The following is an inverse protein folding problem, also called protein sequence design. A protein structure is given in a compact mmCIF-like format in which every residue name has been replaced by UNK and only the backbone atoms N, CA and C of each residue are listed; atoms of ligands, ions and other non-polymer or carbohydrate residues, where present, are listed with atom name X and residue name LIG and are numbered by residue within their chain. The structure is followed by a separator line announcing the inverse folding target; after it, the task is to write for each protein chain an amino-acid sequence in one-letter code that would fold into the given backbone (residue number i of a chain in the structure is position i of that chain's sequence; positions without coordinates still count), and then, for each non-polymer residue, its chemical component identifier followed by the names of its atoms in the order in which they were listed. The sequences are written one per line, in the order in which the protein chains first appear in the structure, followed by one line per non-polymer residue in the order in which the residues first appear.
data_IF_991399487472
#
_entry.id   IF_991399487472
#
_cell.length_a   1.000
_cell.length_b   1.000
_cell.length_c   1.000
_cell.angle_alpha   90.00
_cell.angle_beta   90.00
_cell.angle_gamma   90.00
#
_symmetry.space_group_name_H-M   'P 1'
#
loop_
_entity.id
_entity.type
_entity.pdbx_description
1 polymer ?
#
# COMPACT_ATOMS: atom_id res chain seq x y z
N UNK A 1 -30.52 -15.53 20.10
CA UNK A 1 -29.59 -14.55 19.93
C UNK A 1 -28.36 -14.15 20.83
N UNK A 2 -27.53 -14.85 20.84
CA UNK A 2 -26.10 -14.25 21.55
C UNK A 2 -25.32 -13.78 20.31
N UNK A 3 -25.03 -12.02 21.16
CA UNK A 3 -24.27 -11.68 20.00
C UNK A 3 -22.68 -12.14 20.22
N UNK A 4 -22.04 -12.70 19.04
CA UNK A 4 -21.06 -13.62 18.79
C UNK A 4 -19.47 -12.41 18.93
N UNK A 5 -20.10 -11.39 19.48
CA UNK A 5 -18.91 -10.19 19.44
C UNK A 5 -18.83 -9.52 20.51
N UNK A 6 -19.49 -10.14 22.26
CA UNK A 6 -19.61 -9.31 22.92
C UNK A 6 -18.53 -8.89 24.20
N UNK A 7 -17.05 -10.14 23.86
CA UNK A 7 -15.94 -9.98 24.79
C UNK A 7 -14.93 -9.23 24.55
N UNK A 8 -14.58 -9.13 23.57
CA UNK A 8 -13.27 -8.65 22.69
C UNK A 8 -13.28 -7.27 22.10
N UNK A 9 -13.95 -6.40 22.85
CA UNK A 9 -14.33 -4.90 22.10
C UNK A 9 -12.63 -4.18 21.87
N UNK A 10 -11.95 -4.28 21.23
CA UNK A 10 -10.95 -3.74 20.42
C UNK A 10 -11.01 -2.37 21.26
N UNK A 11 -10.01 -1.99 21.45
CA UNK A 11 -9.71 -0.23 21.53
C UNK A 11 -9.45 0.64 20.50
N UNK A 12 -10.18 1.71 20.47
CA UNK A 12 -9.51 2.98 19.37
C UNK A 12 -7.88 2.83 19.70
N UNK A 13 -7.05 3.58 19.40
CA UNK A 13 -5.87 3.94 19.33
C UNK A 13 -5.87 5.43 19.72
N UNK A 14 -5.59 6.24 20.70
CA UNK A 14 -5.06 7.40 20.80
C UNK A 14 -4.06 8.07 19.83
N UNK A 15 -4.30 9.30 19.21
CA UNK A 15 -3.30 9.86 18.09
C UNK A 15 -3.03 11.49 18.83
N UNK A 16 -1.99 11.82 18.79
CA UNK A 16 -1.58 13.21 19.37
C UNK A 16 -0.22 13.39 18.71
N UNK A 17 -0.01 14.68 18.72
CA UNK A 17 1.07 14.71 18.36
C UNK A 17 2.00 15.47 18.67
N UNK A 18 3.51 14.86 18.61
CA UNK A 18 4.58 14.96 19.51
C UNK A 18 5.20 16.77 19.19
N UNK A 19 5.96 17.45 20.24
CA UNK A 19 6.54 18.48 19.95
C UNK A 19 7.58 18.51 18.45
N UNK A 20 7.28 19.32 17.55
CA UNK A 20 7.77 19.94 16.29
C UNK A 20 9.31 19.90 17.05
N UNK A 21 10.20 18.98 16.25
CA UNK A 21 11.50 19.23 16.20
C UNK A 21 12.23 20.07 14.97
N UNK A 22 12.66 21.13 15.04
CA UNK A 22 13.31 21.71 14.59
C UNK A 22 14.53 21.42 13.93
N UNK A 23 14.68 20.89 12.52
CA UNK A 23 15.40 20.44 12.12
C UNK A 23 15.45 19.24 10.91
N UNK A 24 17.14 19.43 10.16
CA UNK A 24 16.83 18.68 9.23
C UNK A 24 16.40 17.19 9.46
N UNK A 25 15.13 16.60 8.65
CA UNK A 25 14.79 15.43 9.46
C UNK A 25 15.78 14.13 8.67
N UNK A 26 17.05 14.07 7.83
CA UNK A 26 17.91 12.98 7.45
C UNK A 26 19.15 13.53 8.59
N UNK A 27 19.12 14.82 9.48
CA UNK A 27 20.24 14.59 10.02
C UNK A 27 20.14 13.74 11.18
N UNK A 28 21.35 13.40 11.33
CA UNK A 28 21.81 12.33 12.55
C UNK A 28 21.52 12.73 14.35
N UNK A 29 21.46 14.02 14.29
CA UNK A 29 21.79 14.93 16.02
C UNK A 29 20.40 14.80 15.80
N UNK A 30 19.23 15.18 14.64
CA UNK A 30 17.81 15.66 14.30
C UNK A 30 17.00 14.13 14.76
N UNK A 31 17.66 13.04 14.37
CA UNK A 31 17.24 12.03 14.45
C UNK A 31 17.17 11.23 15.85
N UNK A 32 18.46 11.50 16.53
CA UNK A 32 19.04 11.25 17.55
C UNK A 32 18.23 11.34 18.93
N UNK A 33 17.92 13.47 18.83
CA UNK A 33 17.15 14.21 19.70
C UNK A 33 15.57 13.46 19.71
N UNK A 34 15.14 13.11 18.69
CA UNK A 34 13.59 12.89 18.08
C UNK A 34 13.73 11.60 18.85
N UNK A 35 14.80 10.48 18.78
CA UNK A 35 14.44 9.38 19.31
C UNK A 35 14.71 9.44 21.39
N UNK A 36 15.54 10.25 21.63
CA UNK A 36 15.63 10.56 23.16
C UNK A 36 14.25 11.29 23.34
N UNK A 37 13.58 12.09 22.53
CA UNK A 37 12.09 13.13 22.66
C UNK A 37 11.52 11.33 22.85
N UNK A 38 11.36 10.86 21.86
CA UNK A 38 10.18 9.57 22.28
C UNK A 38 10.32 8.55 23.62
N UNK A 39 11.71 8.76 24.07
CA UNK A 39 11.96 7.69 25.06
C UNK A 39 11.30 8.59 26.56
N UNK A 40 11.88 9.59 26.24
CA UNK A 40 11.38 10.83 27.80
C UNK A 40 10.13 11.21 27.88
N UNK A 41 9.19 10.98 27.08
CA UNK A 41 7.68 10.92 26.75
C UNK A 41 6.81 9.74 26.92
N UNK A 42 7.63 8.51 26.94
CA UNK A 42 7.31 6.96 27.02
C UNK A 42 7.57 6.25 28.75
N UNK A 43 8.39 7.75 29.50
CA UNK A 43 8.93 7.45 30.80
C UNK A 43 10.03 6.45 30.88
N UNK A 44 10.75 6.42 29.79
CA UNK A 44 11.79 5.16 29.73
C UNK A 44 11.35 4.21 29.52
N UNK A 45 10.22 3.87 29.15
CA UNK A 45 9.62 2.44 29.00
C UNK A 45 9.98 2.42 27.15
N UNK A 46 10.50 1.03 26.56
CA UNK A 46 10.63 0.53 25.47
C UNK A 46 9.23 1.02 24.58
N UNK A 47 9.95 2.14 23.76
CA UNK A 47 9.05 2.84 22.56
C UNK A 47 9.29 2.07 21.47
N UNK A 48 8.03 2.20 20.75
CA UNK A 48 8.26 1.70 19.37
C UNK A 48 8.09 2.81 18.37
N UNK A 49 8.56 3.29 17.38
CA UNK A 49 8.90 4.26 16.54
C UNK A 49 8.77 3.97 14.92
N UNK A 50 8.00 4.80 14.17
CA UNK A 50 7.88 4.40 13.28
C UNK A 50 8.30 4.80 12.10
N UNK A 51 9.53 5.00 10.59
CA UNK A 51 9.91 5.73 9.36
C UNK A 51 10.02 5.14 8.87
N UNK A 52 10.01 6.19 7.63
CA UNK A 52 9.93 5.46 6.07
C UNK A 52 11.22 5.35 5.80
N UNK A 53 11.77 4.58 4.83
CA UNK A 53 12.99 3.76 4.49
C UNK A 53 14.20 4.53 4.83
N UNK A 54 14.29 5.67 3.67
CA UNK A 54 16.06 6.63 4.40
C UNK A 54 15.91 6.67 5.93
N UNK A 55 14.72 7.29 6.72
CA UNK A 55 15.29 7.79 8.07
C UNK A 55 15.45 6.42 8.97
N UNK A 56 14.25 5.45 8.55
CA UNK A 56 15.25 4.17 9.26
C UNK A 56 16.07 3.38 9.28
N UNK A 57 16.61 3.29 8.27
CA UNK A 57 18.60 2.93 8.17
C UNK A 57 19.42 3.82 9.06
N UNK A 58 19.21 5.11 8.85
CA UNK A 58 20.03 5.71 10.27
C UNK A 58 19.80 5.65 11.68
N UNK A 59 18.26 5.42 11.59
CA UNK A 59 17.54 5.19 13.34
C UNK A 59 18.13 3.73 13.08
N UNK A 60 17.94 2.82 12.78
CA UNK A 60 18.17 1.73 13.16
C UNK A 60 20.06 1.30 13.97
N UNK A 61 21.14 2.48 13.09
CA UNK A 61 22.36 2.61 13.63
C UNK A 61 22.67 2.93 14.63
N UNK A 62 21.72 4.48 14.66
CA UNK A 62 21.96 5.14 16.24
C UNK A 62 21.41 4.83 16.80
N UNK A 63 19.95 3.79 16.79
CA UNK A 63 19.02 2.91 18.31
C UNK A 63 20.54 2.16 18.35
N UNK A 64 21.44 1.16 17.77
CA UNK A 64 22.47 0.08 17.99
C UNK A 64 23.35 0.67 18.44
N UNK A 65 24.42 1.68 18.02
CA UNK A 65 25.26 2.59 18.50
C UNK A 65 24.95 3.10 19.88
N UNK A 66 23.81 3.45 20.73
CA UNK A 66 23.19 4.10 21.99
C UNK A 66 22.87 3.41 22.41
N UNK A 67 22.64 1.98 22.34
CA UNK A 67 21.93 1.04 22.86
C UNK A 67 20.28 1.46 23.29
N UNK A 68 19.84 2.00 22.31
CA UNK A 68 18.48 3.02 23.24
C UNK A 68 17.23 1.97 22.78
N UNK A 69 16.10 2.01 24.04
CA UNK A 69 15.61 1.04 24.12
C UNK A 69 14.52 1.05 23.07
N UNK A 70 14.62 1.16 21.88
CA UNK A 70 13.66 1.37 20.99
C UNK A 70 13.22 0.53 20.02
N UNK A 71 11.83 0.26 19.64
CA UNK A 71 12.22 -0.91 18.57
C UNK A 71 11.98 0.26 17.33
N UNK A 72 12.77 0.19 16.07
CA UNK A 72 12.28 0.81 15.07
C UNK A 72 11.83 -0.07 13.93
N UNK A 73 10.42 0.37 13.65
CA UNK A 73 9.82 0.44 12.93
C UNK A 73 9.95 0.19 11.05
N UNK A 74 9.51 -0.25 10.16
CA UNK A 74 9.82 0.23 8.87
C UNK A 74 8.25 0.53 8.79
N UNK A 75 8.21 1.83 7.82
CA UNK A 75 6.51 2.09 7.55
C UNK A 75 6.32 1.43 6.42
N UNK A 76 4.76 0.84 6.85
CA UNK A 76 4.49 0.04 5.56
C UNK A 76 3.29 0.84 4.48
N UNK A 77 2.74 2.09 4.88
CA UNK A 77 2.29 2.96 4.28
C UNK A 77 3.49 3.13 2.58
N UNK A 78 4.54 3.63 3.07
CA UNK A 78 5.41 4.11 2.36
C UNK A 78 6.10 3.13 1.64
N UNK A 79 6.06 1.70 2.52
CA UNK A 79 6.59 0.36 1.65
C UNK A 79 5.72 -0.23 0.32
N UNK A 80 4.45 0.30 0.92
CA UNK A 80 3.27 0.03 0.01
C UNK A 80 3.41 0.85 -1.35
N UNK A 81 3.68 1.89 -1.31
CA UNK A 81 3.66 3.57 -2.17
C UNK A 81 5.27 2.98 -2.84
N UNK A 82 6.23 2.65 -2.37
CA UNK A 82 7.21 2.38 -3.50
C UNK A 82 6.99 0.89 -3.85
N UNK A 83 6.44 0.11 -3.80
CA UNK A 83 5.68 -1.32 -4.20
C UNK A 83 5.42 -0.92 -5.43
N UNK A 84 3.96 -0.04 -5.22
CA UNK A 84 3.35 0.15 -6.64
C UNK A 84 4.01 1.23 -7.73
N UNK A 85 4.49 1.96 -6.98
CA UNK A 85 6.00 2.18 -8.27
C UNK A 85 6.53 1.23 -8.73
N UNK A 86 6.55 0.11 -7.84
CA UNK A 86 8.30 -0.53 -8.77
C UNK A 86 7.08 -1.89 -9.72
N UNK A 87 5.98 -2.18 -9.34
CA UNK A 87 4.74 -2.51 -10.28
C UNK A 87 4.24 -1.48 -11.69
N UNK A 88 4.41 -0.69 -11.39
CA UNK A 88 4.58 0.51 -12.31
C UNK A 88 5.47 -0.25 -13.66
N UNK A 89 6.67 0.37 -13.00
CA UNK A 89 8.05 -0.08 -13.99
C UNK A 89 8.16 -1.07 -14.20
N UNK A 90 7.56 -2.54 -13.42
CA UNK A 90 7.79 -3.87 -14.37
C UNK A 90 6.37 -4.15 -15.72
N UNK A 91 5.62 -3.35 -15.29
CA UNK A 91 4.53 -2.97 -16.24
C UNK A 91 4.47 -1.21 -17.36
N UNK A 92 5.58 -1.34 -17.73
CA UNK A 92 6.36 0.03 -18.59
C UNK A 92 5.56 -0.80 -19.85
N UNK A 93 5.11 0.07 -20.76
CA UNK A 93 5.29 -0.26 -22.00
C UNK A 93 3.78 -1.80 -22.14
N UNK A 94 2.82 -1.84 -20.92
CA UNK A 94 2.48 -3.10 -21.42
C UNK A 94 0.79 -2.72 -21.34
N UNK A 95 0.48 -1.76 -21.85
CA UNK A 95 -0.72 -1.11 -22.21
C UNK A 95 -1.74 -0.88 -20.51
N UNK A 96 -0.71 -0.81 -19.50
CA UNK A 96 -1.51 -0.15 -17.87
C UNK A 96 -1.33 0.80 -18.29
N UNK A 97 -0.91 1.88 -18.17
CA UNK A 97 -0.97 3.59 -18.28
C UNK A 97 -2.03 3.75 -19.19
N UNK A 98 -2.48 3.61 -20.07
CA UNK A 98 -3.16 3.57 -21.60
C UNK A 98 -4.76 3.18 -20.72
N UNK A 99 -4.79 2.39 -19.92
CA UNK A 99 -5.88 1.64 -18.61
C UNK A 99 -6.10 2.37 -17.59
N UNK A 100 -5.08 3.00 -17.31
CA UNK A 100 -5.36 3.91 -16.26
C UNK A 100 -5.39 4.85 -16.35
N UNK A 101 -5.29 5.90 -17.51
CA UNK A 101 -5.84 6.72 -18.26
C UNK A 101 -7.23 6.56 -18.85
N UNK A 102 -8.14 5.78 -18.65
CA UNK A 102 -9.23 4.95 -19.12
C UNK A 102 -10.34 5.38 -18.06
N UNK A 103 -9.39 5.35 -16.59
CA UNK A 103 -10.06 5.06 -15.10
C UNK A 103 -9.83 6.82 -14.96
N UNK A 104 -8.78 7.30 -14.99
CA UNK A 104 -8.46 8.48 -14.34
C UNK A 104 -8.35 8.95 -15.98
N UNK A 105 -8.86 9.78 -16.06
CA UNK A 105 -8.31 10.93 -17.44
C UNK A 105 -7.13 12.01 -17.05
N UNK A 106 -6.30 12.68 -18.00
CA UNK A 106 -4.94 12.71 -17.95
C UNK A 106 -3.44 12.33 -17.50
N UNK A 107 -2.60 12.86 -18.14
CA UNK A 107 -1.37 12.12 -18.42
C UNK A 107 -0.37 12.60 -16.93
N UNK A 108 -0.48 13.67 -16.54
CA UNK A 108 -0.20 13.49 -15.06
C UNK A 108 -0.44 12.79 -14.27
N UNK A 109 -2.52 12.58 -13.89
CA UNK A 109 -2.78 11.88 -12.72
C UNK A 109 -2.23 10.49 -13.07
N UNK A 110 -2.36 10.18 -14.33
CA UNK A 110 -2.06 8.60 -14.90
C UNK A 110 -0.58 8.06 -14.37
N UNK A 111 0.69 8.91 -14.49
CA UNK A 111 1.76 8.76 -14.70
C UNK A 111 1.95 8.72 -13.06
N UNK A 112 1.49 9.88 -12.04
CA UNK A 112 1.76 9.79 -10.43
C UNK A 112 0.86 8.33 -10.25
N UNK A 113 -0.14 8.02 -10.82
CA UNK A 113 -0.37 6.80 -10.08
C UNK A 113 -0.09 5.68 -10.45
N UNK A 114 1.00 5.36 -11.62
CA UNK A 114 1.69 4.17 -12.15
C UNK A 114 3.17 4.32 -11.26
N UNK A 115 3.74 5.61 -10.63
CA UNK A 115 5.00 5.39 -9.72
C UNK A 115 4.28 5.41 -8.09
N UNK A 116 2.98 5.76 -7.98
CA UNK A 116 2.58 5.53 -6.79
C UNK A 116 2.58 6.45 -5.96
N UNK A 117 2.89 8.03 -6.45
CA UNK A 117 2.43 9.03 -6.26
C UNK A 117 0.85 9.39 -5.42
N UNK A 118 0.23 8.95 -6.08
CA UNK A 118 -1.32 9.18 -5.80
C UNK A 118 -2.23 8.18 -5.32
N UNK A 119 -1.40 7.51 -3.84
CA UNK A 119 -1.95 6.65 -3.47
C UNK A 119 -3.35 5.80 -3.65
N UNK A 120 -4.10 6.99 -2.93
CA UNK A 120 -5.77 6.09 -3.34
C UNK A 120 -6.25 6.12 -4.20
N UNK A 121 -5.64 6.64 -5.49
CA UNK A 121 -5.89 6.64 -7.16
C UNK A 121 -5.65 5.13 -7.22
N UNK A 122 -3.82 5.12 -7.13
CA UNK A 122 -3.17 3.69 -7.24
C UNK A 122 -3.78 2.48 -6.89
N UNK A 123 -4.24 2.26 -5.42
CA UNK A 123 -4.88 1.41 -4.96
C UNK A 123 -6.34 1.05 -5.58
N UNK A 124 -7.32 2.09 -5.76
CA UNK A 124 -7.88 2.12 -6.23
C UNK A 124 -8.11 1.46 -7.85
N UNK A 125 -7.18 2.29 -9.09
CA UNK A 125 -7.30 1.85 -10.50
C UNK A 125 -6.42 0.52 -10.51
N UNK A 126 -5.98 -0.17 -9.47
CA UNK A 126 -5.23 -1.85 -9.86
C UNK A 126 -6.35 -2.32 -9.21
N UNK A 127 -7.24 -2.48 -8.37
CA UNK A 127 -8.71 -3.22 -7.76
C UNK A 127 -9.32 -3.21 -8.91
N UNK A 128 -9.58 -2.11 -9.74
CA UNK A 128 -10.56 -1.95 -10.83
C UNK A 128 -10.10 -3.03 -12.05
N UNK A 129 -9.13 -2.74 -12.44
CA UNK A 129 -8.31 -3.17 -13.30
C UNK A 129 -8.13 -5.17 -13.12
N UNK A 130 -8.21 -5.26 -12.13
CA UNK A 130 -7.97 -6.78 -11.62
C UNK A 130 -9.11 -7.23 -11.14
N UNK A 131 -10.30 -6.52 -11.05
CA UNK A 131 -11.48 -6.83 -10.86
C UNK A 131 -11.91 -7.15 -12.64
N UNK A 132 -11.41 -6.40 -13.67
CA UNK A 132 -12.16 -6.23 -14.88
C UNK A 132 -10.88 -7.63 -15.56
N UNK A 133 -9.96 -7.95 -15.05
CA UNK A 133 -9.10 -9.14 -15.10
C UNK A 133 -9.93 -10.17 -14.57
N UNK A 134 -10.52 -10.18 -13.89
CA UNK A 134 -10.93 -11.37 -13.27
C UNK A 134 -12.62 -11.82 -14.44
N UNK A 135 -12.99 -10.48 -14.37
CA UNK A 135 -14.77 -10.68 -15.13
C UNK A 135 -14.29 -11.31 -16.56
N UNK A 136 -13.00 -10.90 -17.14
CA UNK A 136 -12.52 -11.13 -18.62
C UNK A 136 -12.27 -12.48 -18.60
N UNK A 137 -11.38 -12.74 -17.82
CA UNK A 137 -11.26 -14.11 -17.80
C UNK A 137 -11.92 -15.50 -17.49
N UNK A 138 -12.34 -15.25 -16.52
CA UNK A 138 -13.21 -15.92 -15.50
C UNK A 138 -15.24 -15.68 -16.69
N UNK A 139 -15.52 -14.96 -17.61
CA UNK A 139 -16.80 -14.83 -18.31
C UNK A 139 -17.29 -15.99 -18.29
N UNK A 140 -16.68 -17.03 -19.25
CA UNK A 140 -17.40 -18.80 -19.52
C UNK A 140 -16.68 -19.83 -18.28
N UNK A 141 -16.16 -19.14 -17.04
CA UNK A 141 -15.48 -20.16 -16.17
C UNK A 141 -16.56 -20.56 -15.34
N UNK A 142 -17.20 -20.13 -15.00
CA UNK A 142 -18.35 -20.55 -13.85
C UNK A 142 -20.12 -21.01 -14.68
N UNK A 143 -20.91 -21.08 -14.05
CA UNK A 143 -22.13 -21.84 -14.74
C UNK A 143 -23.07 -20.80 -13.99
N UNK A 144 -24.38 -20.25 -14.24
CA UNK A 144 -25.14 -19.29 -13.72
C UNK A 144 -25.29 -19.45 -12.10
N UNK A 145 -25.79 -21.05 -11.68
CA UNK A 145 -25.56 -21.52 -11.09
C UNK A 145 -24.71 -21.59 -9.74
N UNK A 146 -23.29 -21.89 -10.02
CA UNK A 146 -22.50 -21.13 -9.21
C UNK A 146 -22.20 -19.86 -9.25
N UNK A 147 -22.35 -19.02 -9.76
CA UNK A 147 -22.48 -17.36 -9.84
C UNK A 147 -23.46 -17.33 -8.74
N UNK A 148 -24.78 -17.62 -9.13
CA UNK A 148 -26.09 -17.75 -8.03
C UNK A 148 -25.93 -17.91 -6.45
N UNK A 149 -24.78 -19.01 -6.25
CA UNK A 149 -24.53 -19.74 -5.24
C UNK A 149 -23.51 -18.45 -4.59
N UNK A 150 -22.06 -17.90 -5.31
CA UNK A 150 -21.36 -17.12 -4.83
C UNK A 150 -22.28 -16.11 -4.65
N UNK A 151 -22.69 -15.33 -5.02
CA UNK A 151 -24.01 -13.94 -5.48
C UNK A 151 -24.50 -13.99 -4.05
N UNK A 152 -25.16 -15.48 -3.54
CA UNK A 152 -25.78 -15.62 -1.98
C UNK A 152 -24.44 -15.48 -0.58
N UNK A 153 -23.44 -15.78 -1.30
CA UNK A 153 -22.19 -15.84 0.02
C UNK A 153 -22.37 -14.81 0.12
N UNK A 154 -21.97 -13.63 -1.10
CA UNK A 154 -21.38 -12.46 -0.84
C UNK A 154 -22.27 -11.47 0.10
N UNK A 155 -23.71 -11.67 -0.56
CA UNK A 155 -24.76 -11.40 0.41
C UNK A 155 -25.37 -11.43 2.11
N UNK A 156 -24.92 -12.76 2.39
CA UNK A 156 -24.32 -13.46 3.44
C UNK A 156 -23.41 -12.32 4.46
N UNK A 157 -22.27 -12.38 3.54
CA UNK A 157 -20.85 -11.34 3.95
C UNK A 157 -21.49 -10.21 4.23
N UNK A 158 -22.07 -9.48 3.63
CA UNK A 158 -22.55 -8.25 3.48
C UNK A 158 -23.67 -7.99 4.56
N UNK A 159 -24.36 -8.87 4.74
CA UNK A 159 -25.28 -8.93 5.88
C UNK A 159 -24.67 -9.04 7.62
N UNK A 160 -23.40 -9.12 7.03
CA UNK A 160 -22.45 -9.43 8.60
C UNK A 160 -23.02 -10.58 9.43
N UNK A 161 -23.50 -11.57 8.54
CA UNK A 161 -24.04 -12.98 9.01
C UNK A 161 -22.69 -14.26 9.05
N UNK A 162 -21.81 -13.32 8.39
CA UNK A 162 -20.67 -14.73 8.42
C UNK A 162 -19.45 -13.38 9.17
N UNK A 163 -18.49 -14.07 9.60
CA UNK A 163 -17.16 -13.82 10.12
C UNK A 163 -15.81 -13.78 8.91
N UNK A 164 -15.48 -12.77 9.16
CA UNK A 164 -13.84 -12.83 8.27
C UNK A 164 -13.51 -13.86 7.74
N UNK A 165 -13.50 -15.44 8.63
CA UNK A 165 -12.93 -16.25 8.53
C UNK A 165 -14.09 -17.65 8.23
N UNK A 166 -15.26 -17.11 7.47
CA UNK A 166 -15.98 -18.16 7.02
C UNK A 166 -15.82 -18.44 5.79
N UNK A 167 -15.31 -19.96 5.24
CA UNK A 167 -15.01 -20.57 3.86
C UNK A 167 -16.37 -21.79 3.59
N UNK A 168 -16.63 -21.28 2.44
CA UNK A 168 -18.08 -22.15 2.18
C UNK A 168 -17.40 -22.56 0.41
N UNK A 169 -17.82 -24.71 0.21
CA UNK A 169 -17.85 -24.76 -0.73
C UNK A 169 -17.71 -24.29 -2.17
N UNK A 170 -18.44 -23.50 -2.45
CA UNK A 170 -18.39 -22.73 -3.36
C UNK A 170 -17.27 -21.87 -3.81
N UNK A 171 -16.62 -21.09 -2.74
CA UNK A 171 -15.55 -20.56 -2.55
C UNK A 171 -13.92 -21.77 -2.82
N UNK A 172 -14.30 -22.61 -2.51
CA UNK A 172 -12.84 -23.69 -3.03
C UNK A 172 -13.44 -24.12 -4.26
N UNK A 173 -14.65 -24.28 -4.72
CA UNK A 173 -14.78 -24.37 -6.54
C UNK A 173 -14.15 -23.04 -7.61
N UNK A 174 -14.12 -22.21 -6.74
CA UNK A 174 -13.79 -21.07 -7.46
C UNK A 174 -12.08 -20.73 -7.59
N UNK A 175 -11.49 -21.19 -6.29
CA UNK A 175 -10.07 -20.94 -6.34
C UNK A 175 -9.41 -21.99 -7.19
N UNK A 176 -9.90 -22.98 -6.35
CA UNK A 176 -9.50 -24.20 -7.52
C UNK A 176 -9.69 -24.04 -9.41
N UNK A 177 -10.39 -23.37 -9.79
CA UNK A 177 -10.67 -23.00 -11.20
C UNK A 177 -10.24 -21.81 -11.21
N UNK A 178 -9.79 -20.67 -10.43
CA UNK A 178 -8.91 -20.02 -10.79
C UNK A 178 -7.36 -20.20 -10.71
N UNK A 179 -6.95 -21.03 -9.97
CA UNK A 179 -5.71 -22.11 -9.83
C UNK A 179 -5.28 -22.30 -10.98
N UNK A 180 -6.41 -23.45 -11.77
CA UNK A 180 -6.17 -24.20 -13.24
C UNK A 180 -6.14 -23.13 -14.15
N UNK A 181 -6.62 -21.93 -14.53
CA UNK A 181 -6.61 -21.11 -15.64
C UNK A 181 -5.77 -20.01 -15.58
N UNK A 182 -5.17 -19.88 -14.19
CA UNK A 182 -3.96 -18.84 -14.17
C UNK A 182 -2.83 -19.36 -14.43
N UNK A 183 -2.45 -21.09 -14.01
CA UNK A 183 -1.40 -21.52 -14.28
C UNK A 183 -1.53 -22.53 -16.18
N UNK A 184 -2.23 -22.13 -16.72
CA UNK A 184 -2.72 -21.87 -17.88
C UNK A 184 -2.04 -21.06 -18.87
N UNK A 185 -2.43 -19.65 -18.41
CA UNK A 185 -2.83 -18.82 -19.31
C UNK A 185 -1.32 -18.29 -19.67
N UNK A 186 -0.32 -18.28 -18.86
CA UNK A 186 1.29 -17.77 -19.02
C UNK A 186 1.63 -18.66 -20.06
N UNK A 187 1.45 -20.29 -20.33
CA UNK A 187 1.74 -20.72 -21.51
C UNK A 187 1.27 -20.39 -22.82
N UNK A 188 0.42 -19.06 -22.87
CA UNK A 188 0.38 -18.89 -24.24
C UNK A 188 1.30 -17.59 -24.66
N UNK A 189 2.41 -17.10 -23.86
CA UNK A 189 3.25 -16.42 -24.88
C UNK A 189 3.53 -15.08 -23.31
N UNK A 190 4.75 -14.28 -23.82
CA UNK A 190 5.21 -13.70 -23.02
C UNK A 190 4.00 -12.27 -22.18
N UNK A 191 3.00 -11.70 -23.44
CA UNK A 191 2.37 -10.71 -22.90
C UNK A 191 1.28 -11.61 -21.96
N UNK A 192 0.42 -13.23 -22.11
CA UNK A 192 -0.34 -13.33 -21.18
C UNK A 192 0.53 -13.54 -19.88
N UNK A 193 1.68 -14.23 -20.03
CA UNK A 193 2.56 -14.43 -18.70
C UNK A 193 2.93 -12.98 -17.65
N UNK A 194 2.92 -11.74 -18.44
CA UNK A 194 3.18 -10.36 -17.40
C UNK A 194 1.98 -10.29 -17.27
N UNK A 195 0.41 -9.57 -17.56
CA UNK A 195 -0.18 -9.51 -17.20
C UNK A 195 -1.27 -10.67 -16.22
N UNK A 196 -0.56 -12.00 -15.71
CA UNK A 196 -0.81 -12.92 -14.99
C UNK A 196 0.34 -12.66 -13.75
N UNK A 197 1.46 -11.96 -14.19
CA UNK A 197 2.29 -12.00 -12.71
C UNK A 197 1.78 -9.91 -12.52
N UNK A 198 0.91 -9.35 -13.36
CA UNK A 198 0.49 -7.89 -12.73
C UNK A 198 -0.79 -8.78 -12.03
N UNK A 199 -1.25 -9.10 -11.92
CA UNK A 199 -2.48 -9.82 -10.85
C UNK A 199 -1.74 -10.16 -9.76
N UNK A 200 -0.69 -11.42 -9.83
CA UNK A 200 -0.22 -11.52 -8.50
C UNK A 200 1.12 -10.28 -7.78
N UNK A 201 1.07 -9.16 -8.49
CA UNK A 201 1.63 -8.06 -7.92
C UNK A 201 0.42 -7.27 -7.20
N UNK A 202 -0.93 -7.22 -7.72
CA UNK A 202 -2.06 -6.70 -6.90
C UNK A 202 -2.26 -7.44 -5.88
N UNK A 203 -2.45 -9.22 -6.11
CA UNK A 203 -3.10 -9.48 -4.89
C UNK A 203 -1.89 -9.54 -3.94
N UNK A 204 -0.40 -9.41 -4.01
CA UNK A 204 0.32 -9.30 -2.73
C UNK A 204 0.00 -7.52 -2.15
N UNK A 205 -0.43 -6.81 -2.74
CA UNK A 205 -1.28 -5.09 -2.47
C UNK A 205 -2.30 -5.77 -1.87
N UNK A 206 -3.49 -6.25 -1.74
CA UNK A 206 -4.24 -6.79 -1.09
C UNK A 206 -4.28 -7.45 0.49
N UNK A 207 -3.32 -8.59 -0.10
CA UNK A 207 -2.98 -9.26 0.88
C UNK A 207 -2.07 -8.41 2.07
N UNK A 208 -1.49 -7.74 1.45
CA UNK A 208 -0.54 -6.54 2.65
C UNK A 208 -1.47 -5.61 3.42
N UNK A 209 -2.71 -5.12 2.72
CA UNK A 209 -3.71 -4.34 3.44
C UNK A 209 -4.45 -5.33 4.36
N UNK A 210 -4.59 -6.45 3.98
CA UNK A 210 -5.63 -7.14 4.95
C UNK A 210 -4.65 -7.77 6.23
N UNK A 211 -3.58 -8.17 6.39
CA UNK A 211 -2.69 -8.16 6.99
C UNK A 211 -3.02 -6.80 8.06
N UNK A 212 -2.53 -5.89 7.43
CA UNK A 212 -2.36 -4.62 8.31
C UNK A 212 -4.07 -3.92 9.02
N UNK A 213 -4.78 -4.33 8.16
CA UNK A 213 -6.50 -4.02 8.52
C UNK A 213 -7.23 -5.24 10.18
N UNK A 214 -6.47 -6.47 9.51
CA UNK A 214 -6.45 -7.76 10.71
C UNK A 214 -5.74 -7.50 11.80
N UNK A 215 -4.38 -6.63 11.69
CA UNK A 215 -3.69 -6.70 12.99
C UNK A 215 -3.19 -7.93 12.89
N UNK A 216 -2.92 -8.71 11.48
CA UNK A 216 -2.05 -10.42 11.42
C UNK A 216 -0.53 -9.34 11.57
N UNK A 217 0.43 -9.77 13.12
CA UNK A 217 1.75 -9.64 12.87
C UNK A 217 2.19 -10.37 11.93
N UNK A 218 2.04 -11.56 12.20
CA UNK A 218 2.65 -12.27 11.21
C UNK A 218 2.72 -12.52 10.01
N UNK A 219 1.51 -12.35 9.50
CA UNK A 219 1.22 -11.86 7.96
C UNK A 219 1.79 -11.03 7.76
N UNK A 220 1.94 -9.94 8.20
CA UNK A 220 2.80 -8.70 7.70
C UNK A 220 4.07 -8.83 7.67
N UNK A 221 4.94 -9.54 8.57
CA UNK A 221 6.41 -9.59 8.70
C UNK A 221 6.25 -11.21 6.97
N UNK A 222 5.41 -11.96 7.15
CA UNK A 222 5.62 -13.21 6.07
C UNK A 222 5.63 -12.38 4.66
N UNK A 223 4.41 -11.71 4.73
CA UNK A 223 4.10 -11.04 3.27
C UNK A 223 4.64 -9.76 2.76
N UNK A 224 5.57 -8.98 3.79
CA UNK A 224 6.19 -7.99 3.14
C UNK A 224 7.61 -8.72 2.44
N UNK A 225 8.49 -9.79 3.31
CA UNK A 225 9.33 -10.36 2.76
C UNK A 225 9.61 -11.28 1.50
N UNK A 226 7.93 -12.38 1.74
CA UNK A 226 8.27 -13.37 0.78
C UNK A 226 7.91 -12.92 -0.75
N UNK A 227 7.29 -12.26 -1.03
CA UNK A 227 6.53 -11.66 -2.30
C UNK A 227 7.17 -10.04 -2.83
N UNK A 228 6.88 -8.91 -1.95
CA UNK A 228 7.34 -7.84 -2.47
C UNK A 228 8.92 -8.05 -2.41
N UNK A 229 9.71 -8.46 -2.49
CA UNK A 229 11.04 -8.64 -2.03
C UNK A 229 11.80 -9.04 -3.66
N UNK A 230 10.80 -9.59 -3.79
CA UNK A 230 11.38 -10.13 -5.53
C UNK A 230 10.28 -9.23 -6.50
N UNK A 231 9.90 -8.47 -6.39
CA UNK A 231 9.76 -7.38 -7.10
C UNK A 231 10.48 -6.13 -7.23
N UNK A 232 10.79 -6.15 -5.75
CA UNK A 232 11.52 -4.76 -5.78
C UNK A 232 12.93 -5.17 -6.10
N UNK A 233 13.28 -6.35 -6.11
CA UNK A 233 14.78 -7.27 -6.94
C UNK A 233 14.94 -7.15 -8.24
N UNK A 234 13.50 -7.15 -8.79
CA UNK A 234 13.66 -7.51 -10.65
C UNK A 234 13.63 -5.99 -10.85
N UNK A 235 12.72 -4.64 -10.41
CA UNK A 235 13.31 -3.54 -10.77
C UNK A 235 14.32 -2.74 -10.16
N UNK A 236 15.33 -3.45 -9.94
CA UNK A 236 16.90 -2.82 -9.16
C UNK A 236 16.56 -1.74 -8.31
N UNK A 237 15.52 -1.70 -7.11
CA UNK A 237 14.67 -1.58 -5.79
C UNK A 237 15.53 -1.76 -4.81
N UNK A 238 17.22 -1.58 -4.79
CA UNK A 238 18.05 -2.60 -3.88
C UNK A 238 18.20 -2.02 -2.45
N UNK A 239 17.88 -0.40 -2.41
CA UNK A 239 17.21 -0.23 -0.96
C UNK A 239 15.91 -0.71 -0.33
N UNK A 240 15.62 -0.98 -0.70
CA UNK A 240 14.11 -1.02 -0.79
C UNK A 240 14.20 -3.03 -0.38
N UNK A 241 15.37 -3.73 -0.95
CA UNK A 241 15.54 -4.79 -0.82
C UNK A 241 15.98 -5.32 0.31
N UNK A 242 17.00 -4.81 0.63
CA UNK A 242 17.91 -4.56 1.60
C UNK A 242 17.18 -4.32 2.99
N UNK A 243 16.51 -3.12 2.57
CA UNK A 243 16.00 -2.71 3.88
C UNK A 243 14.50 -2.97 4.86
N UNK A 244 13.82 -3.54 3.78
CA UNK A 244 12.78 -4.37 4.25
C UNK A 244 13.24 -5.70 4.67
N UNK A 245 14.23 -6.26 3.97
CA UNK A 245 15.03 -7.80 4.63
C UNK A 245 15.48 -7.66 5.83
N UNK A 246 16.77 -6.57 5.73
CA UNK A 246 16.97 -6.41 7.08
C UNK A 246 16.03 -5.79 8.52
N UNK A 247 15.11 -5.35 7.80
CA UNK A 247 13.77 -4.48 8.92
C UNK A 247 12.85 -6.41 9.39
N UNK A 248 12.90 -6.97 8.62
CA UNK A 248 12.26 -8.53 8.78
C UNK A 248 13.13 -9.47 9.83
N UNK A 249 14.42 -9.47 9.76
CA UNK A 249 15.51 -9.80 10.51
C UNK A 249 15.44 -9.59 11.95
N UNK A 250 15.30 -7.64 11.73
CA UNK A 250 15.56 -7.28 12.93
C UNK A 250 14.18 -7.70 13.63
N UNK A 251 13.05 -7.72 13.22
CA UNK A 251 11.60 -7.98 14.08
C UNK A 251 11.76 -9.30 14.53
N UNK A 252 12.26 -10.17 13.71
CA UNK A 252 12.48 -11.61 14.44
C UNK A 252 13.30 -11.78 15.30
N UNK A 253 14.39 -11.07 15.28
CA UNK A 253 15.81 -10.77 16.61
C UNK A 253 15.15 -10.68 17.88
N UNK A 254 14.01 -8.91 17.81
CA UNK A 254 13.67 -8.64 18.86
C UNK A 254 12.91 -9.52 19.56
N UNK A 255 11.89 -9.88 18.55
CA UNK A 255 10.98 -11.09 19.25
C UNK A 255 11.75 -12.15 20.13
N UNK A 256 12.83 -12.77 19.94
CA UNK A 256 13.59 -13.54 20.87
C UNK A 256 14.26 -12.84 21.95
N UNK A 257 13.91 -11.55 22.47
CA UNK A 257 14.77 -11.32 23.17
C UNK A 257 14.15 -10.89 24.50
N UNK A 258 14.39 -11.02 26.39
CA UNK A 258 13.48 -11.11 27.04
C UNK A 258 12.91 -9.68 27.54
N UNK A 259 13.88 -8.66 27.05
CA UNK A 259 13.38 -7.12 27.19
C UNK A 259 12.07 -7.09 26.23
N UNK A 260 11.87 -7.27 25.38
CA UNK A 260 11.49 -6.99 24.31
C UNK A 260 9.63 -8.37 24.34
N UNK A 261 10.04 -9.45 24.76
CA UNK A 261 8.71 -10.46 24.72
C UNK A 261 7.52 -9.78 25.00
N UNK A 262 7.19 -9.46 26.28
CA UNK A 262 5.77 -8.84 26.41
C UNK A 262 5.18 -7.95 25.09
N UNK A 263 6.11 -7.17 24.42
CA UNK A 263 5.81 -6.11 23.23
C UNK A 263 5.66 -6.97 22.49
N UNK A 264 5.70 -8.16 22.15
CA UNK A 264 5.35 -8.71 20.69
C UNK A 264 4.65 -9.71 20.96
N UNK A 265 4.72 -10.17 22.20
CA UNK A 265 3.08 -11.23 22.86
C UNK A 265 1.98 -10.16 22.77
N UNK A 266 1.88 -8.57 22.70
CA UNK A 266 0.83 -7.85 22.36
C UNK A 266 0.84 -7.25 21.16
N UNK A 267 1.50 -7.77 20.00
CA UNK A 267 1.06 -7.23 18.93
C UNK A 267 0.60 -8.68 18.57
N UNK A 268 0.72 -10.00 18.62
CA UNK A 268 0.40 -11.33 18.55
C UNK A 268 -1.21 -11.31 19.07
N UNK A 269 -0.96 -11.16 20.26
CA UNK A 269 -2.82 -11.34 21.03
C UNK A 269 -3.39 -10.83 20.95
N UNK A 270 -2.78 -8.96 20.97
CA UNK A 270 -4.00 -7.67 20.88
C UNK A 270 -4.17 -6.70 19.70
N UNK A 271 -2.89 -7.64 18.89
CA UNK A 271 -2.85 -6.48 17.53
C UNK A 271 -2.43 -5.23 17.66
N UNK A 272 -1.82 -4.94 18.41
CA UNK A 272 -1.08 -3.66 19.29
C UNK A 272 0.05 -3.16 18.27
N UNK A 273 0.21 -3.56 17.54
CA UNK A 273 1.37 -3.22 16.52
C UNK A 273 0.78 -2.19 15.37
N UNK A 274 -0.27 -2.04 15.25
CA UNK A 274 -1.48 -1.75 14.06
C UNK A 274 -2.33 0.03 14.53
N UNK A 275 -2.52 0.87 14.59
CA UNK A 275 -3.57 2.08 14.95
C UNK A 275 -5.02 1.51 14.72
N UNK A 276 -5.79 2.18 15.67
CA UNK A 276 -7.28 1.67 15.03
C UNK A 276 -8.16 3.27 15.58
N UNK A 277 -8.65 3.96 14.13
CA UNK A 277 -9.46 4.79 14.62
C UNK A 277 -10.86 4.16 14.78
N UNK A 278 -11.34 2.57 14.99
CA UNK A 278 -12.53 2.74 15.49
C UNK A 278 -12.90 0.61 15.82
N UNK A 279 -13.06 0.58 16.98
CA UNK A 279 -13.38 -0.86 18.03
C UNK A 279 -14.03 -2.16 16.73
N UNK A 280 -13.56 -1.78 15.43
CA UNK A 280 -13.46 -2.86 14.14
C UNK A 280 -12.77 -3.80 13.94
N UNK A 281 -13.07 -5.42 13.52
CA UNK A 281 -11.75 -6.05 13.78
C UNK A 281 -11.04 -5.24 12.45
N UNK A 282 -11.44 -4.68 11.33
CA UNK A 282 -10.90 -4.41 10.07
C UNK A 282 -10.35 -2.87 10.27
N UNK A 283 -9.76 -2.52 11.48
CA UNK A 283 -10.27 -1.26 11.50
C UNK A 283 -8.67 -0.89 11.78
N UNK A 284 -7.71 -2.04 11.16
CA UNK A 284 -6.10 -1.33 11.74
C UNK A 284 -5.68 -0.57 10.27
N UNK A 285 -4.56 -0.44 10.47
CA UNK A 285 -4.24 1.08 9.75
C UNK A 285 -2.80 1.26 10.14
N UNK A 286 -1.57 0.99 9.11
CA UNK A 286 -0.26 1.59 9.19
C UNK A 286 0.23 2.89 10.74
N UNK A 287 1.09 3.03 11.05
CA UNK A 287 1.06 3.85 11.80
C UNK A 287 1.77 5.46 11.32
N UNK A 288 2.40 5.35 9.77
CA UNK A 288 2.89 6.32 8.85
C UNK A 288 1.73 6.58 8.54
N UNK A 289 0.66 6.11 7.84
CA UNK A 289 -0.35 6.74 7.35
C UNK A 289 -1.20 7.36 7.81
N UNK A 290 -1.39 7.82 9.30
CA UNK A 290 -1.78 8.17 10.19
C UNK A 290 -1.58 9.42 10.43
N UNK A 291 0.05 10.21 9.94
CA UNK A 291 0.43 10.99 9.81
C UNK A 291 0.20 11.52 8.61
N UNK A 292 0.00 10.96 7.64
CA UNK A 292 -0.57 12.05 6.18
C UNK A 292 -1.79 12.22 6.82
N UNK A 293 -2.70 10.87 7.01
CA UNK A 293 -4.32 11.70 7.16
C UNK A 293 -4.69 12.65 8.36
N UNK A 294 -3.97 13.01 9.55
CA UNK A 294 -4.07 13.66 10.29
C UNK A 294 -3.36 14.98 10.11
N UNK A 295 -1.85 15.07 10.39
CA UNK A 295 -0.94 16.18 10.66
C UNK A 295 -0.86 16.55 9.21
N UNK A 296 -0.65 15.89 7.89
CA UNK A 296 -0.15 16.59 6.91
C UNK A 296 -1.18 16.84 5.87
N UNK A 297 -2.80 16.09 6.44
CA UNK A 297 -3.81 16.68 5.95
C UNK A 297 -4.25 18.29 7.04
N UNK A 298 -3.84 18.13 8.12
CA UNK A 298 -3.92 19.78 8.73
C UNK A 298 -2.95 20.63 8.30
N UNK A 299 -1.66 20.29 7.83
CA UNK A 299 -0.79 21.18 7.48
C UNK A 299 -0.62 21.66 5.93
N UNK A 300 -1.58 20.77 5.30
CA UNK A 300 -2.10 20.59 3.63
C UNK A 300 -2.97 21.98 3.36
N UNK A 301 -3.58 22.34 4.65
CA UNK A 301 -5.14 22.93 4.60
C UNK A 301 -4.90 24.45 3.98
N UNK A 302 -5.60 25.06 3.36
CA UNK A 302 -5.69 26.46 3.28
C UNK A 302 -4.87 27.75 3.89
N UNK A 303 -5.19 27.43 5.34
CA UNK A 303 -4.39 28.09 6.40
C UNK A 303 -3.22 27.49 7.22
N UNK A 304 -2.85 26.18 6.62
CA UNK A 304 -2.00 25.33 7.30
C UNK A 304 -0.61 25.73 6.77
N UNK A 305 0.75 25.02 7.49
CA UNK A 305 1.85 25.51 7.49
C UNK A 305 2.61 25.25 5.75
N UNK A 306 1.78 24.18 4.89
CA UNK A 306 2.41 24.14 3.48
C UNK A 306 1.66 24.81 2.94
N UNK A 307 0.56 25.59 2.49
CA UNK A 307 -0.10 26.09 1.50
C UNK A 307 -0.40 27.60 2.20
N UNK A 308 -0.61 27.63 3.40
CA UNK A 308 -0.81 29.19 3.76
C UNK A 308 0.23 30.16 4.11
N UNK A 309 -0.39 31.01 4.69
CA UNK A 309 0.09 32.68 5.29
C UNK A 309 1.47 32.37 6.62
N UNK A 310 1.06 31.36 6.87
CA UNK A 310 2.29 30.72 8.19
C UNK A 310 4.03 30.34 7.49
N UNK A 311 3.87 29.92 6.54
CA UNK A 311 5.09 29.51 5.74
C UNK A 311 5.80 30.49 5.69
N UNK A 312 6.15 31.74 5.42
CA UNK A 312 6.61 33.22 5.23
C UNK A 312 6.11 34.01 6.47
N UNK A 313 6.38 33.43 7.80
CA UNK A 313 6.40 34.33 9.03
C UNK A 313 7.04 33.47 10.20
N UNK A 314 7.91 33.61 11.03
CA UNK A 314 8.45 32.70 11.93
C UNK A 314 7.23 32.79 13.30
N UNK A 315 6.89 34.03 13.29
CA UNK A 315 5.90 34.19 14.48
C UNK A 315 4.61 32.92 14.56
N UNK A 316 3.91 33.29 13.32
CA UNK A 316 2.58 31.95 12.32
C UNK A 316 3.92 30.81 12.53
N UNK A 317 5.00 30.93 12.17
CA UNK A 317 5.33 28.48 12.10
C UNK A 317 5.11 28.91 13.33
N UNK A 318 6.07 29.04 14.42
CA UNK A 318 6.12 28.60 15.74
C UNK A 318 4.45 28.56 16.78
N UNK A 319 3.80 29.78 15.98
CA UNK A 319 2.75 29.41 16.61
C UNK A 319 1.52 28.64 16.02
N UNK A 320 1.81 28.15 14.45
CA UNK A 320 1.23 27.06 14.31
C UNK A 320 1.95 25.57 14.95
N UNK A 321 3.20 25.13 15.04
CA UNK A 321 3.85 24.92 15.45
C UNK A 321 3.61 24.27 17.04
N UNK A 322 3.17 24.85 17.54
CA UNK A 322 2.95 25.30 19.23
C UNK A 322 1.44 24.48 19.66
N UNK A 323 0.44 25.19 18.74
CA UNK A 323 -0.89 25.02 18.54
C UNK A 323 -1.83 23.95 17.81
N UNK A 324 -0.71 23.11 17.25
CA UNK A 324 -1.54 22.10 16.24
C UNK A 324 -1.84 20.71 17.40
N UNK A 325 -1.25 20.50 18.07
CA UNK A 325 -2.08 19.63 19.26
C UNK A 325 -3.49 20.23 19.57
N UNK A 326 -3.71 21.37 19.60
CA UNK A 326 -4.78 21.69 20.07
C UNK A 326 -5.90 21.35 18.92
N UNK A 327 -5.79 22.45 17.70
CA UNK A 327 -6.52 22.58 16.75
C UNK A 327 -6.67 21.33 16.25
N UNK A 328 -5.66 20.20 15.84
CA UNK A 328 -6.47 18.74 15.46
C UNK A 328 -7.00 18.19 16.14
N UNK A 329 -6.96 18.28 17.83
CA UNK A 329 -8.14 17.81 18.87
C UNK A 329 -9.28 17.99 18.45
N UNK A 330 -8.93 19.46 18.50
CA UNK A 330 -10.56 19.88 17.91
C UNK A 330 -11.68 19.97 16.84
N UNK A 331 -10.31 19.29 15.52
CA UNK A 331 -10.87 19.27 14.20
C UNK A 331 -11.33 17.82 14.44
N UNK A 332 -11.02 16.88 14.91
CA UNK A 332 -11.14 15.55 15.23
C UNK A 332 -12.58 15.49 15.79
N UNK A 333 -13.02 16.44 17.02
CA UNK A 333 -13.85 15.97 17.82
C UNK A 333 -15.04 16.78 16.65
N UNK A 334 -14.82 17.62 16.11
CA UNK A 334 -15.70 18.12 14.62
C UNK A 334 -16.05 17.29 13.80
N UNK A 335 -14.99 16.13 13.32
CA UNK A 335 -15.26 15.62 12.26
C UNK A 335 -16.21 14.75 12.89
N UNK A 336 -15.81 14.07 14.44
CA UNK A 336 -16.52 12.90 15.10
C UNK A 336 -18.39 13.58 15.19
N UNK A 337 -18.31 14.84 15.15
CA UNK A 337 -20.02 15.18 15.39
C UNK A 337 -20.68 15.21 13.88
N UNK A 338 -20.01 16.04 12.68
CA UNK A 338 -19.94 15.25 11.55
C UNK A 338 -20.64 13.53 11.43
N UNK A 339 -19.45 12.67 11.64
CA UNK A 339 -19.60 11.61 11.09
C UNK A 339 -20.85 10.95 12.12
N UNK A 340 -21.17 11.84 13.07
CA UNK A 340 -22.63 11.31 13.58
C UNK A 340 -23.91 11.57 12.80
N UNK A 341 -23.84 11.81 11.71
CA UNK A 341 -25.04 12.22 10.88
C UNK A 341 -24.54 10.83 9.31
N UNK A 342 -23.76 9.93 9.41
CA UNK A 342 -24.31 8.71 8.80
C UNK A 342 -23.54 8.94 7.45
N UNK A 343 -22.99 9.33 7.44
CA UNK A 343 -22.22 9.12 5.96
C UNK A 343 -21.37 7.71 5.93
N UNK A 344 -21.66 6.88 4.89
CA UNK A 344 -21.25 5.61 4.34
C UNK A 344 -19.46 5.89 3.99
N UNK A 345 -18.84 5.34 4.17
CA UNK A 345 -17.01 5.74 3.40
C UNK A 345 -17.24 5.65 2.15
N UNK A 346 -16.89 6.89 1.66
CA UNK A 346 -16.70 7.52 -0.06
C UNK A 346 -16.99 6.66 -0.89
N UNK A 347 -16.16 5.93 -0.96
CA UNK A 347 -15.96 4.34 -1.66
C UNK A 347 -17.35 3.94 -1.54
N UNK A 348 -18.10 3.41 -0.78
CA UNK A 348 -19.54 2.88 -0.73
C UNK A 348 -20.81 3.36 -0.64
N UNK A 349 -20.21 5.23 -1.72
CA UNK A 349 -21.79 6.02 -1.57
C UNK A 349 -21.74 5.06 -2.98
N UNK A 350 -23.06 5.31 -3.27
CA UNK A 350 -24.38 5.13 -4.40
C UNK A 350 -23.51 5.33 -5.78
N UNK A 351 -23.25 6.81 -5.95
CA UNK A 351 -23.05 7.25 -7.10
C UNK A 351 -21.19 6.76 -7.21
N UNK A 352 -20.74 6.57 -6.84
CA UNK A 352 -19.07 5.90 -6.76
C UNK A 352 -19.10 4.35 -6.93
N UNK A 353 -20.01 3.84 -6.28
CA UNK A 353 -20.13 2.06 -7.02
C UNK A 353 -20.69 1.95 -8.68
N UNK A 354 -21.72 3.27 -8.91
CA UNK A 354 -22.21 3.46 -10.31
C UNK A 354 -21.10 4.04 -10.97
N UNK A 355 -20.30 4.55 -10.66
CA UNK A 355 -18.79 5.05 -11.86
C UNK A 355 -18.00 4.19 -11.95
N UNK A 356 -17.33 2.97 -10.63
CA UNK A 356 -16.65 1.88 -10.60
C UNK A 356 -17.34 0.57 -11.96
N UNK A 357 -18.47 0.71 -11.85
CA UNK A 357 -19.41 -0.34 -12.62
C UNK A 357 -19.23 -0.06 -13.90
N UNK A 358 -19.06 1.40 -14.07
CA UNK A 358 -19.32 2.08 -15.47
C UNK A 358 -17.67 1.78 -16.32
N UNK A 359 -16.81 1.68 -15.15
CA UNK A 359 -15.17 2.20 -15.43
C UNK A 359 -14.92 0.48 -15.57
N UNK A 360 -15.36 -0.41 -15.08
CA UNK A 360 -15.01 -1.85 -15.49
C UNK A 360 -15.66 -2.73 -16.37
N UNK A 361 -16.89 -1.43 -16.85
CA UNK A 361 -16.90 -1.90 -18.23
C UNK A 361 -15.89 -1.45 -19.73
N UNK A 362 -15.68 0.02 -19.21
CA UNK A 362 -15.01 0.75 -20.04
C UNK A 362 -13.45 0.02 -19.86
N UNK A 363 -12.81 -0.68 -19.06
CA UNK A 363 -11.91 -1.46 -19.28
C UNK A 363 -12.08 -2.91 -19.73
N UNK A 364 -13.08 -3.43 -19.64
CA UNK A 364 -13.83 -4.86 -20.46
C UNK A 364 -13.64 -4.67 -21.71
N UNK A 365 -14.32 -3.79 -22.42
CA UNK A 365 -14.55 -3.13 -23.75
C UNK A 365 -12.45 -3.08 -24.23
N UNK A 366 -11.63 -2.61 -23.68
CA UNK A 366 -10.57 -2.39 -23.91
C UNK A 366 -10.02 -4.12 -24.08
N UNK A 367 -9.73 -4.61 -23.12
CA UNK A 367 -9.67 -6.58 -22.84
C UNK A 367 -10.17 -6.98 -23.90
N UNK A 368 -11.79 -6.56 -24.62
CA UNK A 368 -11.97 -7.26 -25.69
C UNK A 368 -11.31 -6.69 -27.12
N UNK A 369 -10.84 -5.64 -27.23
CA UNK A 369 -9.97 -4.98 -28.47
C UNK A 369 -9.07 -5.63 -28.34
N UNK A 370 -8.48 -5.64 -27.10
CA UNK A 370 -6.57 -5.65 -27.84
C UNK A 370 -6.09 -7.34 -26.75
N UNK A 371 -7.27 -7.34 -26.11
CA UNK A 371 -6.86 -8.82 -25.07
C UNK A 371 -5.39 -9.62 -24.99
N UNK A 372 -4.63 -9.00 -23.89
CA UNK A 372 -3.08 -9.54 -23.53
C UNK A 372 -2.82 -10.99 -23.23
N UNK A 373 -4.60 -11.71 -23.07
CA UNK A 373 -4.09 -12.81 -22.99
C UNK A 373 -4.66 -14.16 -24.04
N UNK A 374 -4.81 -13.44 -25.56
CA UNK A 374 -4.47 -14.49 -26.59
C UNK A 374 -3.14 -14.88 -26.96
N UNK A 375 -3.07 -16.00 -27.06
CA UNK A 375 -1.97 -16.26 -27.45
C UNK A 375 -1.35 -16.03 -28.72
N UNK A 376 -0.58 -15.39 -28.72
CA UNK A 376 0.40 -14.81 -30.06
C UNK A 376 1.33 -15.95 -30.89
N UNK A 377 0.51 -16.69 -32.00
CA UNK A 377 1.31 -17.26 -32.35
C UNK A 377 2.98 -16.33 -33.62
N UNK A 378 3.86 -16.90 -32.23
CA UNK A 378 5.83 -16.32 -33.18
C UNK A 378 5.81 -14.68 -33.39
N UNK A 379 5.79 -13.84 -32.40
CA UNK A 379 6.23 -12.47 -32.34
C UNK A 379 7.76 -12.97 -33.27
N UNK A 380 7.70 -11.89 -34.25
CA UNK A 380 9.10 -11.96 -35.03
C UNK A 380 9.85 -10.80 -34.07
N UNK A 381 10.53 -10.73 -33.47
CA UNK A 381 11.52 -9.49 -32.91
C UNK A 381 12.59 -8.68 -33.97
N UNK A 382 12.65 -8.17 -34.52
CA UNK A 382 13.30 -7.50 -35.58
C UNK A 382 13.80 -6.53 -35.13
N UNK A 383 15.15 -6.45 -33.96
CA UNK A 383 15.78 -5.60 -33.46
C UNK A 383 16.63 -4.93 -34.74
N UNK A 384 16.44 -3.44 -34.81
CA UNK A 384 17.19 -3.03 -35.80
C UNK A 384 18.16 -2.10 -34.95
N UNK A 385 19.51 -2.28 -34.55
CA UNK A 385 20.32 -2.18 -33.13
C UNK A 385 21.52 -1.78 -34.20
N UNK A 386 22.11 -2.71 -35.36
CA UNK A 386 22.97 -2.42 -35.82
C UNK A 386 23.66 -1.41 -37.29
N UNK A 387 22.39 -1.35 -37.62
CA UNK A 387 22.50 -0.69 -39.20
C UNK A 387 22.81 1.11 -38.76
N UNK A 388 22.54 1.44 -37.97
CA UNK A 388 23.02 2.65 -37.69
C UNK A 388 24.23 2.85 -36.72
N UNK A 389 24.64 2.01 -36.12
CA UNK A 389 26.10 2.04 -35.61
C UNK A 389 27.59 2.04 -36.42
N UNK A 390 26.54 0.72 -37.23
CA UNK A 390 27.85 0.43 -38.24
C UNK A 390 27.91 1.47 -39.12
N UNK A 391 26.65 2.96 -39.75
CA UNK A 391 27.04 3.54 -40.70
C UNK A 391 27.52 4.72 -39.78
N UNK A 392 27.50 4.94 -38.42
CA UNK A 392 27.87 5.96 -37.75
C UNK A 392 29.68 5.48 -37.61
N UNK A 393 29.97 4.36 -37.34
CA UNK A 393 31.21 3.83 -37.63
C UNK A 393 31.87 4.19 -38.59
N UNK A 394 31.23 3.89 -40.06
CA UNK A 394 31.83 4.11 -41.71
C UNK A 394 31.83 5.43 -41.73
N UNK A 395 31.17 6.46 -41.28
CA UNK A 395 31.16 7.47 -41.57
C UNK A 395 32.60 8.54 -40.47
N UNK A 396 32.57 8.04 -39.26
CA UNK A 396 33.11 8.52 -38.42
C UNK A 396 34.66 7.65 -39.05
N UNK A 397 35.21 6.69 -39.69
CA UNK A 397 36.17 6.29 -40.60
C UNK A 397 36.31 7.13 -41.75
N UNK A 398 35.60 8.03 -42.41
CA UNK A 398 35.93 8.20 -43.32
C UNK A 398 35.99 10.05 -43.26
N UNK A 399 35.45 10.67 -41.89
CA UNK A 399 36.20 11.99 -41.89
C UNK A 399 37.95 11.97 -41.07
N UNK A 400 38.14 11.09 -40.67
CA UNK A 400 40.04 10.92 -40.33
C UNK A 400 40.51 10.80 -41.80
N UNK A 401 39.85 10.23 -42.20
CA UNK A 401 41.17 10.08 -43.62
C UNK A 401 40.82 11.24 -44.45
N UNK A 402 40.10 12.77 -44.39
CA UNK A 402 40.51 14.07 -44.61
C UNK A 402 41.51 15.07 -44.19
#
# INVERSE_FOLDING_TARGET
MKRIHADDAKQSTLIDFLPVIEGDPNDHNTIFTTLKECIRLSEDKVTIVTFDLPIWLNAVDIIKQANLPIIPRLGGFHLLKSYLGSLGNIMEDSGLLELIQLIYPGSTTANHILDGGCFDKAIRAHLLIDAAIYQHIMKHAFTEEELGEMRTLMKKVADGKMGARHTDPVVVVFERRFEEIFKRLPKGGRKPALWVQYHYMVDVIKIFIRTERLADHNGHLSRIVTRMLDIFAAVGHHQYVKGARLYCQLMKQLETLPAYKEIFKSFTSHGNHVVRYSSRDWSGTWCDICIEQTLMKAAKSEDGLSRGRMRNSDSGHRCWVLTLNHFSSVNQRMEEGVKKHGLLHRDLAKTQMKQDAEVIELVLKWFEEINPFKGVRSCLCLSQQDSQAQEMAQLMQREQLK
#
